data_IF_202756521028
#
_entry.id   IF_202756521028
#
_cell.length_a   1.000
_cell.length_b   1.000
_cell.length_c   1.000
_cell.angle_alpha   90.00
_cell.angle_beta   90.00
_cell.angle_gamma   90.00
#
_symmetry.space_group_name_H-M   'P 1'
#
loop_
_entity.id
_entity.type
_entity.pdbx_description
1 polymer ?
#
# COMPACT_ATOMS: atom_id res chain seq x y z
N UNK A 1 11.16 16.44 -8.07
CA UNK A 1 12.16 16.12 -7.85
C UNK A 1 12.34 15.66 -6.29
N UNK A 2 11.79 16.21 -5.83
CA UNK A 2 12.36 15.86 -4.56
C UNK A 2 10.93 14.89 -4.07
N UNK A 3 9.92 14.68 -4.02
CA UNK A 3 8.58 13.71 -4.06
C UNK A 3 9.02 12.19 -4.31
N UNK A 4 9.89 11.87 -5.73
CA UNK A 4 10.42 11.50 -6.21
C UNK A 4 11.57 10.26 -5.53
N UNK A 5 12.16 11.12 -5.61
CA UNK A 5 13.33 10.65 -4.64
C UNK A 5 13.18 10.02 -3.25
N UNK A 6 12.13 10.64 -2.60
CA UNK A 6 11.50 10.22 -1.19
C UNK A 6 10.51 8.89 -1.49
N UNK A 7 9.75 8.48 -2.13
CA UNK A 7 9.38 6.88 -2.55
C UNK A 7 10.03 5.87 -2.90
N UNK A 8 11.08 6.62 -3.57
CA UNK A 8 12.17 5.71 -3.96
C UNK A 8 13.15 5.40 -2.76
N UNK A 9 13.13 6.19 -1.75
CA UNK A 9 14.57 6.46 -0.41
C UNK A 9 13.73 5.32 0.23
N UNK A 10 12.60 5.66 0.70
CA UNK A 10 11.57 4.93 1.37
C UNK A 10 11.63 2.68 1.20
N UNK A 11 10.95 2.84 -0.41
CA UNK A 11 11.61 1.45 -0.23
C UNK A 11 12.66 0.35 -0.26
N UNK A 12 13.73 1.35 -0.69
CA UNK A 12 15.31 1.18 -0.27
C UNK A 12 15.70 0.89 1.24
N UNK A 13 15.52 1.88 2.28
CA UNK A 13 15.42 1.86 3.93
C UNK A 13 14.63 0.20 3.96
N UNK A 14 13.37 0.28 3.30
CA UNK A 14 12.87 -1.31 3.92
C UNK A 14 13.22 -2.55 3.63
N UNK A 15 14.07 -2.23 2.06
CA UNK A 15 14.89 -3.93 1.76
C UNK A 15 15.93 -3.22 2.54
N UNK A 16 16.46 -2.64 2.62
CA UNK A 16 17.54 -3.07 3.75
C UNK A 16 17.48 -3.39 5.15
N UNK A 17 16.55 -2.38 5.75
CA UNK A 17 16.02 -3.03 6.90
C UNK A 17 15.83 -4.47 7.52
N UNK A 18 14.92 -5.29 6.31
CA UNK A 18 14.65 -6.51 5.63
C UNK A 18 15.85 -7.87 5.81
N UNK A 19 16.69 -7.24 5.02
CA UNK A 19 17.89 -7.71 4.93
C UNK A 19 18.61 -7.82 5.77
N UNK A 20 18.97 -6.57 6.53
CA UNK A 20 19.63 -6.55 8.02
C UNK A 20 18.88 -7.33 9.11
N UNK A 21 17.70 -7.49 9.09
CA UNK A 21 16.87 -8.22 10.01
C UNK A 21 17.14 -9.60 9.57
N UNK A 22 16.65 -10.36 8.39
CA UNK A 22 17.16 -11.70 8.08
C UNK A 22 18.58 -12.15 8.55
N UNK A 23 19.60 -11.27 7.97
CA UNK A 23 21.35 -11.27 8.66
C UNK A 23 21.42 -11.52 10.16
N UNK A 24 20.86 -10.18 11.11
CA UNK A 24 20.88 -10.86 12.39
C UNK A 24 20.52 -11.72 12.97
N UNK A 25 19.11 -12.11 12.74
CA UNK A 25 18.41 -13.38 13.03
C UNK A 25 18.97 -15.04 12.77
N UNK A 26 20.14 -14.74 11.48
CA UNK A 26 20.83 -15.69 11.63
C UNK A 26 22.06 -15.42 11.57
N UNK A 27 22.84 -14.77 12.38
CA UNK A 27 23.44 -14.48 12.70
C UNK A 27 24.61 -15.00 14.50
N UNK A 28 25.47 -15.22 14.67
CA UNK A 28 25.88 -14.97 16.04
C UNK A 28 25.56 -14.29 17.02
N UNK A 29 24.65 -13.27 16.53
CA UNK A 29 23.86 -12.19 17.37
C UNK A 29 22.43 -12.69 17.70
N UNK A 30 22.38 -13.64 16.68
CA UNK A 30 20.22 -14.15 16.65
C UNK A 30 19.89 -14.05 18.61
N UNK A 31 19.99 -14.83 19.22
CA UNK A 31 19.34 -14.65 20.19
C UNK A 31 19.32 -13.63 21.27
N UNK A 32 20.35 -12.46 20.75
CA UNK A 32 20.10 -10.94 21.41
C UNK A 32 19.43 -10.22 20.56
N UNK A 33 19.08 -10.29 19.19
CA UNK A 33 18.56 -10.02 18.04
C UNK A 33 16.98 -9.72 18.54
N UNK A 34 16.79 -11.28 18.46
CA UNK A 34 15.21 -11.72 18.62
C UNK A 34 14.88 -11.44 20.34
N UNK A 35 15.80 -11.65 21.10
CA UNK A 35 15.46 -11.07 22.57
C UNK A 35 15.17 -9.97 23.06
N UNK A 36 15.65 -9.26 22.40
CA UNK A 36 15.20 -7.64 22.43
C UNK A 36 14.24 -7.51 21.71
N UNK A 37 13.50 -8.10 20.82
CA UNK A 37 11.83 -7.52 20.40
C UNK A 37 11.13 -8.11 21.58
N UNK A 38 11.92 -9.56 21.96
CA UNK A 38 10.20 -10.04 23.11
C UNK A 38 10.52 -9.77 24.64
N UNK A 39 11.75 -9.43 24.97
CA UNK A 39 12.35 -8.82 26.30
C UNK A 39 12.17 -8.02 26.48
N UNK A 40 12.39 -6.73 25.49
CA UNK A 40 12.56 -5.16 26.02
C UNK A 40 11.25 -4.85 26.09
N UNK A 41 10.69 -4.70 27.30
CA UNK A 41 9.26 -3.53 27.65
C UNK A 41 9.71 -2.46 27.67
N UNK A 42 8.50 -1.96 27.24
CA UNK A 42 8.39 -0.28 27.83
C UNK A 42 6.86 0.16 28.01
N UNK A 43 6.97 1.17 29.18
CA UNK A 43 5.67 1.62 29.06
C UNK A 43 4.83 1.58 30.46
N UNK A 44 3.87 1.78 30.67
CA UNK A 44 3.38 2.19 32.28
C UNK A 44 2.53 1.15 32.96
N UNK A 45 2.85 0.49 33.94
CA UNK A 45 2.88 -0.83 33.86
C UNK A 45 0.85 -0.42 34.57
N UNK A 46 0.58 0.58 35.26
CA UNK A 46 -0.11 1.48 36.09
C UNK A 46 -1.71 1.88 35.00
N UNK A 47 -0.90 1.71 33.36
CA UNK A 47 -2.19 1.70 32.07
C UNK A 47 -2.45 0.38 31.56
N UNK A 48 -1.41 -0.68 32.11
CA UNK A 48 -1.93 -1.97 31.08
C UNK A 48 -1.10 -1.67 30.20
N UNK A 49 -0.42 -1.08 29.78
CA UNK A 49 0.79 -0.32 28.45
C UNK A 49 2.15 -0.81 28.78
N UNK A 50 1.93 -2.22 29.36
CA UNK A 50 3.53 -2.86 29.82
C UNK A 50 3.89 -3.56 28.69
N UNK A 51 4.50 -3.19 27.38
CA UNK A 51 3.95 -4.00 25.99
C UNK A 51 6.08 -4.09 25.73
N UNK A 52 6.18 -5.12 25.10
CA UNK A 52 7.29 -5.46 24.57
C UNK A 52 7.53 -4.92 23.14
N UNK A 53 8.90 -4.91 22.41
CA UNK A 53 9.14 -4.27 21.69
C UNK A 53 8.34 -4.41 19.95
N UNK A 54 8.44 -5.29 19.93
CA UNK A 54 7.73 -6.02 19.02
C UNK A 54 5.95 -5.62 18.91
N UNK A 55 5.17 -5.76 19.83
CA UNK A 55 4.08 -5.45 20.33
C UNK A 55 4.12 -3.81 20.09
N UNK A 56 5.49 -3.24 20.51
CA UNK A 56 4.99 -1.76 20.67
C UNK A 56 4.94 -0.82 18.83
N UNK A 57 5.92 -2.15 18.32
CA UNK A 57 5.93 -1.63 16.65
C UNK A 57 4.49 -2.08 16.28
N UNK A 58 4.00 -3.53 16.32
CA UNK A 58 3.18 -4.04 15.75
C UNK A 58 1.51 -3.23 16.24
N UNK A 59 1.37 -2.68 17.26
CA UNK A 59 0.39 -2.08 17.87
C UNK A 59 0.45 -0.81 17.99
N UNK A 60 1.41 0.20 18.16
CA UNK A 60 1.41 1.55 18.03
C UNK A 60 2.11 2.10 16.95
N UNK A 61 3.50 1.62 16.48
CA UNK A 61 3.65 2.49 15.32
C UNK A 61 2.40 2.18 13.83
N UNK A 62 2.40 0.98 13.70
CA UNK A 62 1.02 0.64 12.67
C UNK A 62 0.10 1.44 13.06
N UNK A 63 -0.33 1.74 14.02
CA UNK A 63 -1.61 2.41 14.02
C UNK A 63 -1.42 3.83 13.63
N UNK A 64 -0.26 4.64 13.85
CA UNK A 64 0.57 5.43 12.93
C UNK A 64 0.49 5.22 11.52
N UNK A 65 0.98 4.28 11.16
CA UNK A 65 0.74 3.92 9.60
C UNK A 65 -0.72 3.82 8.82
N UNK A 66 -1.64 2.78 9.55
CA UNK A 66 -2.95 3.07 9.27
C UNK A 66 -3.53 4.20 9.25
N UNK A 67 -3.35 5.31 10.33
CA UNK A 67 -3.54 6.73 10.33
C UNK A 67 -2.95 7.73 9.13
N UNK A 68 -2.06 7.60 8.78
CA UNK A 68 -1.25 7.56 7.36
C UNK A 68 -2.49 7.34 5.89
N UNK A 69 -2.58 6.01 5.87
CA UNK A 69 -3.21 5.30 4.90
C UNK A 69 -4.43 5.41 5.00
N UNK A 70 -5.28 5.88 6.31
CA UNK A 70 -6.64 6.35 6.42
C UNK A 70 -7.10 8.09 5.66
N UNK A 71 -5.76 8.73 5.46
CA UNK A 71 -5.38 10.30 5.32
C UNK A 71 -5.74 9.87 3.83
N UNK A 72 -4.53 8.91 3.12
CA UNK A 72 -4.57 9.18 1.75
C UNK A 72 -5.92 8.15 1.37
N UNK A 73 -6.70 7.48 1.80
CA UNK A 73 -7.67 6.75 1.03
C UNK A 73 -8.87 7.67 1.41
N UNK A 74 -8.69 8.66 1.98
CA UNK A 74 -10.00 10.01 2.80
C UNK A 74 -9.99 10.93 1.56
N UNK A 75 -8.51 10.78 1.11
CA UNK A 75 -8.03 11.49 -0.03
C UNK A 75 -8.65 11.21 -1.51
N UNK A 76 -8.42 10.19 -1.75
CA UNK A 76 -9.05 9.14 -2.64
C UNK A 76 -10.31 9.14 -3.07
N UNK A 77 -11.11 9.01 -1.91
CA UNK A 77 -12.39 9.00 -1.84
C UNK A 77 -12.95 10.85 -2.31
N UNK A 78 -11.84 11.86 -1.75
CA UNK A 78 -12.96 13.19 -1.80
C UNK A 78 -12.22 14.13 -3.13
N UNK A 79 -11.07 13.66 -3.57
CA UNK A 79 -10.32 14.14 -4.83
C UNK A 79 -10.17 13.22 -5.71
N UNK A 80 -10.02 11.91 -5.67
CA UNK A 80 -8.64 10.94 -6.51
C UNK A 80 -10.19 10.26 -7.38
N UNK A 81 -9.07 9.25 -7.64
CA UNK A 81 -10.21 8.30 -8.57
C UNK A 81 -11.46 7.66 -8.13
N UNK A 82 -11.41 7.67 -6.51
CA UNK A 82 -12.76 7.09 -5.75
C UNK A 82 -13.95 7.61 -5.56
N UNK A 83 -13.56 9.74 -6.29
CA UNK A 83 -14.81 10.08 -6.00
C UNK A 83 -15.79 10.05 -7.12
N UNK A 84 -14.95 9.49 -8.11
CA UNK A 84 -15.96 9.28 -9.52
C UNK A 84 -16.40 7.87 -9.94
N UNK A 85 -17.53 7.27 -9.69
CA UNK A 85 -18.40 6.08 -9.78
C UNK A 85 -17.50 5.50 -10.53
N UNK A 86 -18.09 6.09 -12.12
CA UNK A 86 -17.16 4.82 -13.00
C UNK A 86 -15.59 4.62 -13.13
N UNK A 87 -14.60 6.01 -12.22
CA UNK A 87 -13.26 5.70 -12.64
C UNK A 87 -13.01 4.50 -11.47
N UNK A 88 -13.83 4.36 -10.43
CA UNK A 88 -13.56 3.59 -9.63
C UNK A 88 -14.27 2.39 -9.44
N UNK A 89 -15.03 2.03 -10.31
CA UNK A 89 -15.39 0.50 -10.88
C UNK A 89 -14.57 -0.48 -11.14
N UNK A 90 -13.44 -0.17 -12.30
CA UNK A 90 -12.54 -0.82 -12.46
C UNK A 90 -11.84 -1.59 -11.00
N UNK A 91 -10.69 -0.36 -10.47
CA UNK A 91 -10.00 -0.44 -9.83
C UNK A 91 -10.85 -1.65 -8.41
N UNK A 92 -11.81 -1.15 -7.89
CA UNK A 92 -12.84 -2.23 -7.06
C UNK A 92 -13.31 -3.19 -7.34
N UNK A 93 -13.05 -3.97 -8.59
CA UNK A 93 -13.45 -5.08 -9.45
C UNK A 93 -11.79 -5.87 -9.24
N UNK A 94 -10.71 -4.98 -9.56
CA UNK A 94 -9.72 -5.46 -9.42
C UNK A 94 -9.61 -5.91 -7.81
N UNK A 95 -9.46 -5.13 -7.04
CA UNK A 95 -9.56 -4.75 -5.59
C UNK A 95 -10.36 -6.83 -5.18
N UNK A 96 -11.89 -6.60 -5.30
CA UNK A 96 -11.97 -7.57 -4.86
C UNK A 96 -11.77 -8.77 -5.67
N UNK A 97 -11.31 -8.78 -6.82
CA UNK A 97 -10.25 -9.95 -7.54
C UNK A 97 -9.06 -10.63 -6.70
N UNK A 98 -8.51 -9.50 -6.56
CA UNK A 98 -7.12 -9.46 -5.61
C UNK A 98 -7.45 -10.14 -4.01
N UNK A 99 -8.67 -9.65 -3.81
CA UNK A 99 -9.26 -10.91 -2.29
C UNK A 99 -9.41 -12.28 -2.50
N UNK A 100 -10.25 -11.95 -3.11
CA UNK A 100 -11.62 -13.38 -3.01
C UNK A 100 -10.17 -14.24 -4.07
N UNK A 101 -9.81 -14.49 -4.87
CA UNK A 101 -9.24 -15.21 -5.41
C UNK A 101 -7.93 -16.02 -4.81
N UNK A 102 -6.68 -15.16 -3.86
CA UNK A 102 -5.72 -15.59 -3.10
C UNK A 102 -6.40 -16.35 -2.20
N UNK A 103 -7.67 -15.84 -1.38
CA UNK A 103 -8.23 -16.27 0.14
C UNK A 103 -9.02 -17.86 -0.34
N UNK A 104 -9.23 -17.95 -1.50
CA UNK A 104 -9.68 -19.19 -2.35
C UNK A 104 -8.80 -20.32 -2.36
N UNK A 105 -7.76 -19.58 -2.97
CA UNK A 105 -6.48 -20.48 -3.19
C UNK A 105 -5.74 -20.83 -1.68
N UNK A 106 -5.26 -20.10 -0.91
CA UNK A 106 -5.28 -20.05 0.69
C UNK A 106 -6.27 -21.37 1.21
N UNK A 107 -7.24 -21.26 1.20
CA UNK A 107 -8.13 -21.87 1.83
C UNK A 107 -8.14 -23.78 0.92
N UNK A 108 -8.04 -23.67 -0.04
CA UNK A 108 -7.97 -24.67 -0.52
C UNK A 108 -6.55 -25.87 -0.62
N UNK A 109 -5.83 -25.22 -0.32
CA UNK A 109 -4.43 -25.69 0.22
C UNK A 109 -4.76 -26.44 1.31
N UNK A 110 -5.19 -25.42 2.45
CA UNK A 110 -5.33 -25.63 3.74
C UNK A 110 -6.02 -26.37 4.13
N UNK A 111 -7.18 -26.39 3.62
CA UNK A 111 -8.46 -27.54 3.78
C UNK A 111 -8.36 -28.94 3.33
N UNK A 112 -7.19 -29.01 2.00
CA UNK A 112 -7.53 -30.46 1.70
C UNK A 112 -6.03 -30.83 2.34
N UNK A 113 -5.34 -30.85 2.51
CA UNK A 113 -4.19 -30.91 3.00
C UNK A 113 -3.98 -31.03 4.72
N UNK A 114 -5.02 -30.55 5.73
CA UNK A 114 -4.74 -30.44 7.29
C UNK A 114 -3.94 -29.32 7.44
N UNK A 115 -3.78 -28.46 6.65
CA UNK A 115 -3.38 -27.05 7.10
C UNK A 115 -3.95 -25.87 7.89
N UNK A 116 -3.81 -24.80 8.40
CA UNK A 116 -4.22 -23.79 9.43
C UNK A 116 -4.93 -23.13 8.50
N UNK A 117 -6.46 -23.16 8.48
CA UNK A 117 -7.26 -22.12 7.79
C UNK A 117 -7.09 -20.75 8.42
N UNK A 118 -6.64 -19.80 9.44
CA UNK A 118 -7.18 -19.63 9.81
C UNK A 118 -6.01 -18.04 9.22
N UNK A 119 -4.91 -18.60 8.77
CA UNK A 119 -4.13 -17.59 7.56
C UNK A 119 -5.07 -17.24 6.31
N UNK A 120 -6.54 -17.52 6.01
CA UNK A 120 -7.10 -16.60 5.01
C UNK A 120 -6.95 -15.71 4.39
N UNK A 121 -6.87 -14.85 5.11
CA UNK A 121 -6.71 -13.65 4.84
C UNK A 121 -5.02 -12.60 4.18
N UNK A 122 -3.94 -13.69 5.24
CA UNK A 122 -2.52 -13.37 4.45
C UNK A 122 -2.17 -13.04 3.37
N UNK A 123 -2.66 -13.78 2.48
CA UNK A 123 -2.23 -13.13 0.85
C UNK A 123 -3.10 -12.35 -0.27
N UNK A 124 -4.11 -11.83 0.95
CA UNK A 124 -4.97 -10.83 0.39
C UNK A 124 -4.35 -9.36 -0.27
N UNK A 125 -3.59 -9.21 0.72
CA UNK A 125 -3.25 -7.68 1.26
C UNK A 125 -2.13 -7.47 -0.02
N UNK A 126 -1.80 -6.30 -0.24
CA UNK A 126 -0.70 -5.90 -1.28
C UNK A 126 0.09 -4.80 -0.47
N UNK A 127 2.02 -4.71 -0.42
CA UNK A 127 2.24 -3.57 -0.28
C UNK A 127 2.58 -2.49 -1.10
N UNK A 128 1.67 -1.55 -1.29
CA UNK A 128 1.94 -0.01 -1.92
C UNK A 128 3.19 0.08 -1.95
N UNK A 129 3.89 0.53 -0.77
CA UNK A 129 5.28 1.08 -1.05
C UNK A 129 5.87 0.26 -1.71
N UNK A 130 5.93 -0.78 -1.85
CA UNK A 130 7.46 -1.60 -2.46
C UNK A 130 6.71 -1.91 -3.84
N UNK A 131 5.31 -2.42 -3.90
CA UNK A 131 4.89 -2.34 -5.52
C UNK A 131 5.04 -1.22 -6.22
N UNK A 132 4.73 0.20 -6.11
CA UNK A 132 5.16 1.76 -6.26
C UNK A 132 6.73 1.91 -6.46
N UNK A 133 7.16 1.21 -5.45
CA UNK A 133 8.68 1.05 -5.47
C UNK A 133 9.67 0.39 -6.63
N UNK A 134 9.08 -1.16 -7.13
CA UNK A 134 9.38 -1.25 -8.50
C UNK A 134 8.54 -0.55 -9.70
N UNK A 135 7.12 -0.47 -9.35
CA UNK A 135 6.61 -0.13 -10.81
C UNK A 135 7.45 1.77 -10.60
N UNK A 136 8.24 2.47 -10.07
CA UNK A 136 9.02 3.51 -10.33
C UNK A 136 10.05 3.27 -10.90
N UNK A 137 10.55 2.30 -11.08
CA UNK A 137 11.94 2.04 -11.79
C UNK A 137 11.83 2.02 -13.08
N UNK A 138 10.18 1.59 -13.59
CA UNK A 138 10.14 1.54 -14.67
C UNK A 138 8.84 2.03 -15.34
N UNK A 139 8.77 3.40 -14.87
CA UNK A 139 7.87 3.81 -14.28
C UNK A 139 7.40 4.60 -16.65
N UNK A 140 8.69 4.74 -17.06
CA UNK A 140 8.62 5.10 -18.56
C UNK A 140 8.04 4.26 -19.41
N UNK A 141 7.91 2.94 -19.05
CA UNK A 141 6.97 1.98 -19.56
C UNK A 141 5.83 1.59 -19.48
N UNK A 142 4.89 2.42 -19.15
CA UNK A 142 3.80 2.20 -18.72
C UNK A 142 3.11 3.68 -18.92
N UNK A 143 2.22 3.54 -18.90
CA UNK A 143 1.14 4.91 -19.27
C UNK A 143 0.57 5.71 -17.93
N UNK A 144 0.27 6.74 -17.68
CA UNK A 144 0.37 7.36 -16.29
C UNK A 144 -0.76 6.37 -15.78
N UNK A 145 -1.93 6.33 -16.51
CA UNK A 145 -3.05 5.68 -15.94
C UNK A 145 -2.81 4.47 -14.81
N UNK A 146 -1.98 3.46 -15.43
CA UNK A 146 -1.07 2.24 -14.41
C UNK A 146 -1.51 3.10 -13.17
N UNK A 147 -0.24 3.63 -13.21
CA UNK A 147 0.13 4.42 -12.03
C UNK A 147 -1.36 4.34 -10.98
N UNK A 148 -1.85 5.61 -11.53
CA UNK A 148 -3.20 5.95 -10.81
C UNK A 148 -4.42 4.22 -10.76
N UNK A 149 -4.52 3.31 -11.62
CA UNK A 149 -5.32 2.53 -11.04
C UNK A 149 -4.22 1.57 -9.94
N UNK A 150 -3.24 1.04 -10.20
CA UNK A 150 -2.63 0.54 -8.97
C UNK A 150 -2.36 1.24 -7.63
N UNK A 151 -1.98 2.35 -7.73
CA UNK A 151 -2.80 3.10 -6.57
C UNK A 151 -3.78 3.05 -5.92
N UNK A 152 -5.12 2.89 -6.97
CA UNK A 152 -6.57 3.04 -6.13
C UNK A 152 -6.87 1.98 -5.81
N UNK A 153 -6.12 0.66 -6.97
CA UNK A 153 -6.57 -0.77 -6.63
C UNK A 153 -5.74 -1.33 -5.38
N UNK A 154 -4.66 -0.74 -5.13
CA UNK A 154 -3.92 -0.93 -3.68
C UNK A 154 -4.75 -0.51 -2.49
N UNK A 155 -5.54 0.78 -2.53
CA UNK A 155 -6.09 1.32 -1.29
C UNK A 155 -7.32 0.55 -1.11
N UNK A 156 -8.22 0.59 -2.22
CA UNK A 156 -8.99 -0.58 -1.85
C UNK A 156 -8.74 -1.74 -1.43
N UNK A 157 -7.86 -2.51 -1.81
CA UNK A 157 -7.37 -3.80 -1.33
C UNK A 157 -6.95 -3.27 0.43
N UNK A 158 -6.40 -2.46 0.55
CA UNK A 158 -5.87 -2.22 1.98
C UNK A 158 -7.14 -2.36 3.22
N UNK A 159 -8.47 -0.95 2.27
CA UNK A 159 -9.59 -0.75 3.07
C UNK A 159 -9.86 -2.43 3.00
N UNK A 160 -10.16 -3.11 2.71
CA UNK A 160 -10.72 -4.47 2.42
C UNK A 160 -9.95 -5.45 3.72
N UNK A 161 -8.81 -5.56 3.82
CA UNK A 161 -7.45 -5.71 4.47
C UNK A 161 -8.28 -5.55 6.18
N UNK A 162 -8.18 -3.96 5.94
CA UNK A 162 -8.77 -3.40 7.60
C UNK A 162 -10.15 -4.24 7.84
N UNK A 163 -10.70 -3.97 6.90
CA UNK A 163 -12.31 -4.10 7.26
C UNK A 163 -12.60 -5.93 7.79
N UNK A 164 -11.62 -6.72 7.19
CA UNK A 164 -11.29 -7.98 7.80
C UNK A 164 -10.78 -8.54 8.96
N UNK A 165 -9.60 -7.31 9.16
CA UNK A 165 -9.02 -7.42 10.34
C UNK A 165 -10.05 -6.95 11.75
N UNK A 166 -10.78 -6.31 11.20
CA UNK A 166 -11.87 -5.51 11.91
C UNK A 166 -12.88 -6.48 12.62
N UNK A 167 -13.90 -6.84 11.46
CA UNK A 167 -14.70 -7.77 11.99
C UNK A 167 -13.96 -9.48 12.09
N UNK A 168 -13.09 -10.02 12.10
CA UNK A 168 -12.74 -11.45 11.84
C UNK A 168 -11.52 -11.52 12.73
N UNK A 169 -10.87 -10.55 13.24
CA UNK A 169 -9.55 -10.84 14.24
C UNK A 169 -9.50 -10.08 15.21
N UNK A 170 -11.03 -9.67 16.24
CA UNK A 170 -11.01 -9.55 16.94
C UNK A 170 -11.24 -10.47 18.14
N UNK A 171 -10.71 -10.28 19.53
CA UNK A 171 -10.41 -11.09 20.37
C UNK A 171 -10.77 -10.56 21.96
N UNK A 172 -11.92 -11.61 22.49
CA UNK A 172 -11.82 -10.88 24.28
C UNK A 172 -12.77 -9.90 23.81
N UNK A 173 -13.79 -9.54 23.51
CA UNK A 173 -14.61 -8.03 23.74
C UNK A 173 -14.87 -7.68 25.00
N UNK A 174 -14.17 -6.75 25.43
CA UNK A 174 -14.57 -5.72 26.49
C UNK A 174 -15.74 -4.86 26.77
N UNK A 175 -17.37 -4.75 27.10
CA UNK A 175 -18.25 -3.87 26.49
C UNK A 175 -17.82 -2.83 27.12
N UNK A 176 -17.41 -2.59 27.93
CA UNK A 176 -16.90 -0.97 28.67
C UNK A 176 -15.80 -0.22 27.88
N UNK A 177 -15.06 -0.66 26.85
CA UNK A 177 -14.19 -0.40 26.34
C UNK A 177 -14.43 -0.08 24.80
N UNK A 178 -15.48 -1.43 24.39
CA UNK A 178 -16.33 -0.90 23.12
C UNK A 178 -17.21 0.36 23.15
N UNK A 179 -17.61 0.20 24.45
CA UNK A 179 -18.92 2.06 25.08
C UNK A 179 -17.70 3.21 24.57
N UNK A 180 -16.53 3.27 25.51
CA UNK A 180 -15.71 4.13 25.10
C UNK A 180 -15.76 4.42 23.76
N UNK A 181 -14.94 3.33 23.22
CA UNK A 181 -14.69 3.38 21.84
C UNK A 181 -15.81 4.07 20.73
N UNK A 182 -16.72 3.63 21.27
CA UNK A 182 -17.82 4.15 20.24
C UNK A 182 -18.57 6.03 20.70
N UNK A 183 -18.45 6.17 21.96
CA UNK A 183 -18.45 7.51 22.31
C UNK A 183 -17.24 8.67 21.95
N UNK A 184 -15.52 8.09 21.77
CA UNK A 184 -15.28 8.36 20.98
C UNK A 184 -14.88 8.87 19.46
N UNK A 185 -15.30 8.18 18.94
CA UNK A 185 -15.93 7.68 17.42
C UNK A 185 -16.88 8.99 17.16
N UNK A 186 -18.34 9.09 18.17
CA UNK A 186 -19.12 9.97 17.79
C UNK A 186 -18.40 11.26 18.62
N UNK A 187 -17.36 11.80 18.96
CA UNK A 187 -16.70 12.88 19.02
C UNK A 187 -15.46 13.31 18.22
N UNK A 188 -15.08 12.30 17.49
CA UNK A 188 -14.72 12.61 16.57
C UNK A 188 -15.51 12.81 15.20
N UNK A 189 -16.85 12.24 15.08
CA UNK A 189 -17.46 12.56 14.25
C UNK A 189 -18.46 13.93 14.28
N UNK A 190 -18.52 14.85 15.33
CA UNK A 190 -18.55 16.15 15.89
C UNK A 190 -18.22 16.95 15.63
N UNK A 191 -16.31 16.58 15.57
CA UNK A 191 -15.07 17.16 15.22
C UNK A 191 -15.08 17.40 14.07
N UNK A 192 -15.31 16.37 12.69
CA UNK A 192 -15.43 16.86 11.27
C UNK A 192 -16.40 17.43 11.28
N UNK A 193 -17.70 17.04 11.88
CA UNK A 193 -18.74 18.42 11.47
C UNK A 193 -18.51 19.45 11.52
N UNK A 194 -18.08 19.84 12.96
CA UNK A 194 -17.72 20.69 13.13
C UNK A 194 -16.74 21.74 12.30
N UNK A 195 -15.77 20.88 11.68
CA UNK A 195 -14.17 21.49 10.55
C UNK A 195 -13.79 21.90 11.68
N UNK A 196 -13.37 21.40 12.52
CA UNK A 196 -12.33 21.30 13.37
C UNK A 196 -10.45 21.53 12.66
N UNK A 197 -9.78 22.02 13.00
CA UNK A 197 -8.12 22.08 12.53
C UNK A 197 -7.66 21.76 12.79
N UNK A 198 -7.63 21.76 14.35
CA UNK A 198 -6.31 21.29 14.91
C UNK A 198 -6.31 19.77 15.14
N UNK A 199 -4.97 19.54 15.06
CA UNK A 199 -4.18 18.87 14.37
C UNK A 199 -4.20 17.58 16.40
N UNK A 200 -4.01 18.56 17.32
CA UNK A 200 -3.89 17.52 18.94
C UNK A 200 -5.68 17.40 18.99
N UNK A 201 -6.34 17.46 18.26
CA UNK A 201 -7.88 16.95 18.56
C UNK A 201 -7.67 15.51 18.09
N UNK A 202 -7.25 15.55 16.91
CA UNK A 202 -7.65 14.02 15.75
C UNK A 202 -6.35 13.23 16.58
N UNK A 203 -5.16 13.98 16.64
CA UNK A 203 -4.27 12.92 17.10
C UNK A 203 -4.75 12.23 18.90
N UNK A 204 -5.38 13.45 19.81
CA UNK A 204 -5.59 13.27 21.16
C UNK A 204 -6.92 12.08 21.11
N UNK A 205 -7.41 11.89 20.12
CA UNK A 205 -9.17 11.26 20.22
C UNK A 205 -8.67 10.15 19.74
N UNK A 206 -7.98 10.04 18.30
CA UNK A 206 -7.00 9.20 18.06
C UNK A 206 -6.20 8.04 18.99
N UNK A 207 -5.96 8.61 19.70
CA UNK A 207 -4.78 7.99 20.48
C UNK A 207 -5.40 7.58 21.82
N UNK A 208 -6.43 8.47 22.47
CA UNK A 208 -7.79 7.56 23.10
C UNK A 208 -8.55 6.41 22.82
N UNK A 209 -8.46 6.70 20.92
CA UNK A 209 -9.58 5.74 20.86
C UNK A 209 -8.53 3.98 20.97
N UNK A 210 -7.26 4.63 20.08
CA UNK A 210 -6.48 3.29 20.31
C UNK A 210 -6.03 2.35 21.64
N UNK A 211 -5.96 3.31 22.65
CA UNK A 211 -6.17 2.56 23.91
C UNK A 211 -7.50 2.02 24.03
N UNK A 212 -8.23 2.38 23.75
CA UNK A 212 -9.74 2.15 24.33
C UNK A 212 -9.91 0.62 23.19
N UNK A 213 -9.76 0.63 22.23
CA UNK A 213 -9.84 -0.22 20.99
C UNK A 213 -8.53 -1.64 21.80
N UNK A 214 -7.45 -1.29 22.09
CA UNK A 214 -6.24 -2.02 22.16
C UNK A 214 -6.57 -2.81 24.29
N UNK A 215 -7.80 -1.91 24.90
CA UNK A 215 -7.87 -2.70 26.09
C UNK A 215 -9.36 -3.66 25.44
N UNK A 216 -9.74 -2.90 24.55
CA UNK A 216 -11.40 -3.69 24.25
C UNK A 216 -11.14 -5.46 23.53
N UNK A 217 -10.07 -5.63 23.13
CA UNK A 217 -9.89 -6.88 22.37
C UNK A 217 -10.15 -6.61 20.87
N UNK A 218 -10.26 -5.41 20.52
CA UNK A 218 -9.97 -5.09 18.84
C UNK A 218 -8.87 -4.63 18.40
N UNK A 219 -8.42 -4.94 17.04
CA UNK A 219 -7.17 -4.47 16.48
C UNK A 219 -7.00 -3.04 16.90
N UNK A 220 -6.21 -2.74 17.57
CA UNK A 220 -6.22 -0.85 17.81
C UNK A 220 -6.06 -0.50 16.64
N UNK A 221 -5.02 -0.90 15.80
CA UNK A 221 -4.63 -0.41 14.42
C UNK A 221 -5.64 0.44 13.98
N UNK A 222 -6.97 0.16 13.58
CA UNK A 222 -8.39 0.47 13.57
C UNK A 222 -8.37 2.19 13.71
N UNK A 223 -8.32 2.23 15.13
CA UNK A 223 -8.05 3.94 15.13
C UNK A 223 -7.46 4.52 14.65
N UNK A 224 -6.42 4.44 13.89
CA UNK A 224 -5.48 5.07 13.46
C UNK A 224 -6.50 5.35 12.09
N UNK A 225 -7.30 4.71 11.33
CA UNK A 225 -8.19 4.70 9.73
C UNK A 225 -9.19 5.49 10.30
N UNK A 226 -10.22 4.94 11.40
CA UNK A 226 -10.87 5.78 11.87
C UNK A 226 -11.00 7.17 12.32
N UNK A 227 -9.67 7.54 13.03
CA UNK A 227 -9.65 8.82 12.97
C UNK A 227 -9.01 9.83 12.19
N UNK A 228 -8.28 9.19 10.89
CA UNK A 228 -7.80 9.28 9.73
C UNK A 228 -9.34 9.89 8.77
N UNK A 229 -10.26 9.09 8.88
CA UNK A 229 -11.58 9.31 7.98
C UNK A 229 -12.39 10.53 8.72
N UNK A 230 -12.16 10.74 9.92
CA UNK A 230 -12.89 11.95 10.85
C UNK A 230 -12.21 13.46 10.45
N UNK A 231 -10.58 13.90 9.59
CA UNK A 231 -10.29 14.60 9.48
C UNK A 231 -11.21 15.42 8.29
N UNK A 232 -11.52 16.52 8.03
CA UNK A 232 -12.30 17.33 7.22
C UNK A 232 -11.35 17.33 6.63
N UNK A 233 -11.94 16.72 4.67
CA UNK A 233 -11.20 16.55 3.72
C UNK A 233 -10.89 18.56 2.93
N UNK A 234 -11.64 19.24 3.49
CA UNK A 234 -11.89 20.82 2.88
C UNK A 234 -12.08 21.26 3.53
N UNK A 235 -10.98 21.80 4.84
CA UNK A 235 -10.41 22.59 5.92
C UNK A 235 -9.13 23.13 5.05
N UNK A 236 -9.22 24.53 5.14
CA UNK A 236 -7.84 24.84 4.52
C UNK A 236 -6.78 24.95 5.39
N UNK A 237 -5.64 24.59 5.40
CA UNK A 237 -4.79 24.19 5.66
C UNK A 237 -3.89 24.88 6.58
N UNK A 238 -3.26 24.94 8.07
CA UNK A 238 -2.53 25.67 8.82
C UNK A 238 -1.91 27.02 7.76
N UNK A 239 -1.38 28.13 8.43
CA UNK A 239 -0.36 29.17 8.22
C UNK A 239 0.50 28.42 8.50
N UNK A 240 1.56 28.69 6.93
CA UNK A 240 2.48 28.03 6.93
C UNK A 240 2.90 26.48 6.69
N UNK A 241 1.84 25.46 6.10
CA UNK A 241 2.06 24.63 5.79
C UNK A 241 2.93 24.51 4.60
N UNK A 242 3.64 23.38 4.19
CA UNK A 242 4.72 22.84 3.11
C UNK A 242 4.23 22.00 1.96
N UNK A 243 2.39 22.23 2.22
CA UNK A 243 2.32 21.07 0.95
C UNK A 243 2.42 21.35 -0.35
N UNK A 244 3.97 21.19 -0.98
CA UNK A 244 4.33 22.02 -2.13
C UNK A 244 3.70 20.11 -3.05
N UNK A 245 3.00 20.58 -4.23
CA UNK A 245 2.92 19.72 -5.35
C UNK A 245 1.75 19.48 -5.83
N UNK A 246 0.99 20.44 -5.40
CA UNK A 246 -0.50 20.77 -6.15
C UNK A 246 -0.82 21.30 -7.24
N UNK A 247 -1.65 21.33 -8.34
CA UNK A 247 -1.73 22.00 -9.58
C UNK A 247 -1.59 23.86 -9.21
N UNK A 248 -1.13 24.35 -10.06
CA UNK A 248 -0.88 25.96 -9.30
C UNK A 248 -2.60 26.68 -9.58
N UNK A 249 -2.96 26.98 -8.44
CA UNK A 249 -3.92 27.18 -8.01
C UNK A 249 -5.43 26.83 -6.71
N UNK A 250 -4.42 25.67 -6.17
CA UNK A 250 -5.54 24.92 -5.53
C UNK A 250 -4.76 25.37 -4.20
N UNK A 251 -5.57 25.49 -2.81
CA UNK A 251 -4.90 25.74 -1.73
C UNK A 251 -5.46 24.72 -1.26
N UNK A 252 -4.00 24.42 -0.52
CA UNK A 252 -3.57 23.13 0.45
C UNK A 252 -4.48 22.82 1.82
N UNK A 253 -5.28 21.40 2.14
CA UNK A 253 -6.02 21.35 2.69
C UNK A 253 -5.66 20.48 4.08
N UNK A 254 -5.80 20.57 4.96
CA UNK A 254 -5.68 19.75 6.48
C UNK A 254 -4.91 18.88 5.75
N UNK A 255 -5.95 18.09 5.08
CA UNK A 255 -5.54 16.39 4.75
C UNK A 255 -4.39 16.06 3.85
N UNK A 256 -3.90 17.51 2.93
CA UNK A 256 -2.68 17.02 2.33
C UNK A 256 -1.47 17.58 3.00
N UNK A 257 -1.64 18.84 3.91
CA UNK A 257 -1.01 18.80 5.23
C UNK A 257 -0.23 17.86 5.57
N UNK A 258 -1.24 16.85 6.35
CA UNK A 258 -1.04 15.86 7.28
C UNK A 258 -0.47 14.59 6.23
N UNK A 259 -0.75 14.36 4.97
CA UNK A 259 -0.25 13.48 4.67
C UNK A 259 0.87 13.89 4.05
N UNK A 260 1.06 15.05 3.47
CA UNK A 260 2.85 15.76 3.19
C UNK A 260 3.63 15.17 4.81
N UNK A 261 3.27 15.39 5.59
CA UNK A 261 4.46 15.39 7.14
C UNK A 261 4.49 13.70 7.30
N UNK A 262 3.03 12.90 7.32
CA UNK A 262 3.53 11.89 7.62
C UNK A 262 3.87 10.46 6.85
N UNK A 263 3.98 10.83 5.58
CA UNK A 263 4.13 9.90 4.48
C UNK A 263 5.76 9.46 5.16
N UNK A 264 7.08 10.76 4.87
CA UNK A 264 8.22 10.27 4.91
C UNK A 264 8.57 9.25 6.47
N UNK A 265 7.66 10.10 7.37
CA UNK A 265 7.77 9.34 8.45
C UNK A 265 7.35 7.60 8.63
N UNK A 266 6.17 7.65 7.90
CA UNK A 266 5.40 6.41 7.72
C UNK A 266 6.52 5.27 6.72
N UNK A 267 6.66 6.02 6.01
CA UNK A 267 7.83 5.50 4.83
C UNK A 267 9.30 4.88 5.37
N UNK A 268 9.97 5.79 5.81
CA UNK A 268 11.78 6.15 6.08
C UNK A 268 11.78 5.70 7.70
N UNK A 269 10.83 5.73 8.44
CA UNK A 269 10.88 4.57 9.40
C UNK A 269 10.09 4.18 10.29
N UNK A 270 8.71 3.78 9.98
CA UNK A 270 7.67 2.97 10.93
C UNK A 270 7.73 1.57 10.29
N UNK A 271 7.98 1.88 8.74
CA UNK A 271 8.07 0.63 7.61
C UNK A 271 9.29 -0.23 7.96
N UNK A 272 10.59 0.58 7.80
CA UNK A 272 11.50 -0.22 8.16
C UNK A 272 11.80 -0.52 9.28
N UNK A 273 11.71 -0.40 10.61
CA UNK A 273 11.14 -0.75 11.69
C UNK A 273 9.81 -1.84 11.99
N UNK A 274 9.13 -1.83 11.43
CA UNK A 274 8.38 -2.77 11.33
C UNK A 274 8.59 -4.17 10.40
N UNK A 275 9.76 -3.77 9.47
CA UNK A 275 10.54 -4.82 8.69
C UNK A 275 11.44 -5.34 9.27
N UNK A 276 12.32 -4.66 10.00
CA UNK A 276 13.23 -5.10 11.41
C UNK A 276 12.58 -6.03 12.07
N UNK A 277 11.58 -5.41 13.19
CA UNK A 277 11.22 -6.15 14.04
C UNK A 277 10.35 -7.88 13.34
N UNK A 278 9.80 -7.32 12.51
CA UNK A 278 9.01 -8.89 11.75
C UNK A 278 9.59 -9.80 10.84
N UNK A 279 10.62 -9.54 10.10
CA UNK A 279 11.68 -10.48 9.58
C UNK A 279 12.80 -11.30 10.55
N UNK A 280 12.75 -11.04 11.47
CA UNK A 280 13.55 -11.96 12.32
C UNK A 280 13.57 -13.47 12.46
N UNK A 281 13.41 -14.04 11.36
CA UNK A 281 13.04 -15.16 10.95
C UNK A 281 14.72 -15.85 10.81
N UNK A 282 14.52 -17.20 11.54
CA UNK A 282 15.55 -18.42 11.19
C UNK A 282 15.29 -19.19 9.90
N UNK A 283 16.61 -18.82 9.08
CA UNK A 283 16.30 -19.68 7.68
C UNK A 283 17.62 -20.49 7.84
N UNK A 284 17.07 -21.73 8.31
CA UNK A 284 17.25 -23.08 8.18
C UNK A 284 16.58 -24.02 7.18
N UNK A 285 17.89 -25.07 6.92
CA UNK A 285 16.96 -25.83 5.57
C UNK A 285 15.45 -27.07 5.62
N UNK A 286 15.32 -26.46 6.75
CA UNK A 286 13.87 -26.94 7.52
C UNK A 286 12.93 -26.15 7.30
N UNK A 287 13.20 -24.80 7.35
CA UNK A 287 12.17 -23.48 7.50
C UNK A 287 11.96 -23.47 5.95
N UNK A 288 12.95 -23.28 5.19
CA UNK A 288 13.06 -23.24 4.03
C UNK A 288 12.26 -24.28 2.91
N UNK A 289 12.47 -25.84 3.59
CA UNK A 289 11.90 -26.76 2.62
C UNK A 289 9.96 -26.74 3.82
N UNK A 290 9.68 -25.70 4.54
CA UNK A 290 8.44 -25.41 4.94
C UNK A 290 7.62 -24.67 3.65
N UNK A 291 8.46 -24.08 3.09
CA UNK A 291 7.82 -22.79 2.32
C UNK A 291 7.38 -23.28 1.22
N UNK A 292 7.30 -24.28 0.68
CA UNK A 292 7.22 -25.19 -0.38
C UNK A 292 6.11 -26.43 0.15
N UNK A 293 6.96 -27.01 1.15
CA UNK A 293 6.30 -28.28 2.06
C UNK A 293 4.76 -28.28 2.89
N UNK A 294 4.69 -26.68 3.59
CA UNK A 294 3.71 -26.76 4.04
C UNK A 294 2.54 -26.04 3.62
N UNK A 295 1.55 -27.05 3.66
CA UNK A 295 0.20 -25.90 3.29
C UNK A 295 -0.10 -24.81 3.31
N UNK A 296 0.44 -24.11 4.43
CA UNK A 296 0.35 -22.50 4.80
C UNK A 296 1.76 -22.18 3.58
N UNK A 297 2.78 -21.99 3.47
CA UNK A 297 3.68 -22.14 3.06
C UNK A 297 3.16 -21.96 1.02
N UNK A 298 2.75 -22.71 0.88
CA UNK A 298 2.00 -23.50 -0.55
C UNK A 298 1.32 -22.43 -0.66
N UNK A 299 -0.01 -22.40 0.33
CA UNK A 299 -1.02 -21.34 -0.15
C UNK A 299 -1.00 -20.06 -0.08
N UNK A 300 0.28 -19.55 0.94
CA UNK A 300 0.47 -18.05 0.54
C UNK A 300 1.26 -17.73 -1.11
N UNK A 301 1.87 -18.88 -1.09
CA UNK A 301 3.29 -18.61 -2.65
C UNK A 301 2.09 -18.93 -3.98
N UNK A 302 1.14 -19.50 -3.85
CA UNK A 302 0.34 -19.73 -4.36
C UNK A 302 -0.43 -18.46 -4.73
N UNK A 303 -1.47 -18.27 -3.63
CA UNK A 303 -2.20 -16.68 -3.61
C UNK A 303 -1.79 -15.81 -4.25
N UNK A 304 -0.59 -15.62 -3.39
CA UNK A 304 0.13 -14.28 -4.34
C UNK A 304 1.00 -14.14 -5.68
N UNK A 305 1.35 -15.29 -6.37
CA UNK A 305 1.75 -15.44 -7.31
C UNK A 305 1.04 -15.24 -8.07
N UNK A 306 0.43 -16.72 -8.22
CA UNK A 306 -0.96 -17.08 -8.93
C UNK A 306 -2.33 -16.18 -8.95
N UNK A 307 -2.89 -16.55 -8.11
CA UNK A 307 -4.45 -16.17 -7.07
C UNK A 307 -4.34 -14.87 -7.27
N UNK A 308 -3.62 -13.70 -7.09
CA UNK A 308 -3.82 -12.24 -6.86
C UNK A 308 -3.91 -11.50 -8.43
N UNK A 309 -2.90 -11.80 -9.54
CA UNK A 309 -2.75 -11.71 -10.30
C UNK A 309 -4.13 -12.43 -11.36
N UNK A 310 -4.62 -13.27 -11.86
CA UNK A 310 -5.72 -13.95 -12.03
C UNK A 310 -6.66 -13.27 -11.46
N UNK A 311 -7.10 -13.40 -9.95
CA UNK A 311 -7.72 -12.74 -9.43
C UNK A 311 -8.66 -10.90 -10.35
N UNK A 312 -7.38 -10.07 -10.36
CA UNK A 312 -7.14 -9.00 -10.19
C UNK A 312 -7.74 -9.29 -12.50
N UNK A 313 -6.78 -9.80 -12.68
CA UNK A 313 -7.25 -10.46 -14.47
C UNK A 313 -8.61 -10.53 -14.68
N UNK A 314 -8.82 -11.80 -13.79
CA UNK A 314 -10.28 -11.80 -14.29
C UNK A 314 -11.63 -11.01 -13.67
N UNK A 315 -11.56 -10.74 -12.41
CA UNK A 315 -12.74 -9.07 -12.47
C UNK A 315 -12.58 -8.29 -13.36
N UNK A 316 -11.72 -7.72 -13.21
CA UNK A 316 -11.39 -6.65 -14.20
C UNK A 316 -11.75 -6.51 -15.77
N UNK A 317 -11.14 -8.12 -16.19
CA UNK A 317 -11.39 -7.74 -17.89
C UNK A 317 -12.92 -8.76 -18.13
N UNK A 318 -13.45 -9.33 -16.82
CA UNK A 318 -14.51 -9.87 -17.30
C UNK A 318 -15.57 -8.46 -16.80
N UNK A 319 -15.34 -7.46 -16.04
CA UNK A 319 -16.46 -6.22 -16.30
C UNK A 319 -16.20 -5.64 -17.48
N UNK A 320 -15.14 -5.32 -17.89
CA UNK A 320 -14.97 -5.03 -19.08
C UNK A 320 -15.63 -5.13 -20.21
N UNK A 321 -15.83 -6.68 -20.19
CA UNK A 321 -16.19 -7.48 -21.08
C UNK A 321 -17.92 -7.12 -21.38
N UNK A 322 -18.05 -7.21 -20.28
CA UNK A 322 -19.59 -7.14 -19.44
C UNK A 322 -20.39 -5.62 -19.88
N UNK A 323 -19.20 -5.14 -20.13
CA UNK A 323 -19.88 -3.41 -20.08
C UNK A 323 -20.09 -2.81 -19.55
N UNK A 324 -19.72 -3.26 -18.00
CA UNK A 324 -19.93 -2.95 -16.60
C UNK A 324 -18.68 -1.44 -16.93
N UNK A 325 -17.84 -1.68 -16.80
CA UNK A 325 -16.31 -0.59 -16.83
C UNK A 325 -15.65 -0.32 -17.78
N UNK A 326 -14.31 0.57 -18.36
CA UNK A 326 -13.99 0.93 -19.23
C UNK A 326 -12.56 0.98 -18.88
N UNK A 327 -11.63 0.65 -19.75
CA UNK A 327 -10.17 0.46 -19.38
C UNK A 327 -9.91 2.03 -19.34
N UNK A 328 -9.10 2.57 -18.51
CA UNK A 328 -8.66 4.45 -18.74
C UNK A 328 -7.62 4.08 -19.56
N UNK A 329 -7.66 5.22 -20.69
CA UNK A 329 -6.97 5.55 -21.62
C UNK A 329 -5.33 4.96 -22.03
N UNK A 330 -5.13 4.44 -23.05
CA UNK A 330 -3.79 4.04 -22.65
C UNK A 330 -3.28 2.37 -21.82
N UNK A 331 -4.29 2.09 -21.12
CA UNK A 331 -4.32 0.90 -20.85
C UNK A 331 -4.86 -0.40 -21.51
N UNK A 332 -3.99 -1.62 -21.44
CA UNK A 332 -4.47 -2.83 -22.22
C UNK A 332 -4.94 -3.73 -20.73
N UNK A 333 -5.22 -5.25 -21.73
CA UNK A 333 -5.37 -6.60 -20.42
C UNK A 333 -3.66 -6.46 -20.65
N UNK A 334 -2.84 -6.62 -20.94
CA UNK A 334 -1.27 -7.10 -20.21
C UNK A 334 -0.89 -5.84 -19.56
N UNK A 335 -1.07 -4.93 -20.02
CA UNK A 335 -0.78 -3.75 -17.87
C UNK A 335 -1.61 -4.20 -17.13
N UNK A 336 -2.89 -4.81 -17.34
CA UNK A 336 -3.56 -5.01 -16.13
C UNK A 336 -2.88 -6.40 -15.32
N UNK A 337 -2.61 -7.63 -16.28
CA UNK A 337 -1.62 -9.18 -15.80
C UNK A 337 -0.85 -8.32 -15.13
N UNK A 338 0.29 -7.03 -15.30
CA UNK A 338 1.12 -6.87 -15.18
C UNK A 338 1.29 -6.00 -13.67
N UNK A 339 0.22 -5.31 -13.59
CA UNK A 339 -0.33 -4.49 -12.63
C UNK A 339 -1.21 -5.84 -11.44
N UNK A 340 -1.32 -6.67 -11.62
CA UNK A 340 -2.03 -8.30 -11.31
C UNK A 340 -0.41 -8.38 -10.81
N UNK A 341 0.21 -9.20 -11.07
CA UNK A 341 1.68 -9.16 -10.87
C UNK A 341 2.60 -8.35 -9.50
N UNK A 342 2.65 -7.28 -9.51
CA UNK A 342 2.73 -5.98 -9.05
C UNK A 342 1.98 -6.29 -7.37
N UNK A 343 0.74 -6.53 -7.67
CA UNK A 343 -0.47 -6.22 -6.91
C UNK A 343 0.28 -8.18 -5.87
N UNK A 344 0.70 -8.66 -6.30
CA UNK A 344 1.01 -10.07 -5.68
C UNK A 344 2.40 -9.65 -4.79
N UNK A 345 2.77 -9.00 -4.67
CA UNK A 345 3.92 -8.11 -3.56
C UNK A 345 3.11 -7.35 -2.13
N UNK A 346 2.69 -8.72 -1.43
CA UNK A 346 2.11 -8.87 -0.14
C UNK A 346 2.88 -8.35 1.25
N UNK A 347 4.67 -8.24 0.95
CA UNK A 347 5.14 -8.08 1.85
C UNK A 347 4.79 -7.73 3.36
N UNK A 348 5.11 -6.49 3.60
CA UNK A 348 4.79 -5.69 5.00
C UNK A 348 3.23 -6.08 4.61
N UNK A 349 2.14 -5.87 4.52
CA UNK A 349 1.17 -5.89 4.99
C UNK A 349 0.61 -7.59 5.01
N UNK A 350 1.19 -8.30 4.30
CA UNK A 350 1.17 -9.82 4.65
C UNK A 350 1.45 -10.26 5.86
N UNK A 351 2.73 -9.70 6.02
CA UNK A 351 3.57 -9.88 7.72
C UNK A 351 2.20 -9.29 8.88
N UNK A 352 1.83 -8.31 8.57
CA UNK A 352 1.18 -7.47 9.52
C UNK A 352 -0.15 -8.40 9.94
N UNK A 353 -0.81 -9.16 9.00
CA UNK A 353 -1.76 -10.09 8.58
C UNK A 353 -1.54 -11.79 9.43
N UNK A 354 -0.12 -11.84 9.18
CA UNK A 354 0.50 -13.23 10.03
C UNK A 354 0.42 -12.81 11.12
N UNK A 355 0.68 -11.86 11.81
CA UNK A 355 0.82 -11.07 13.26
C UNK A 355 -0.67 -11.20 13.84
N UNK A 356 -1.83 -11.35 13.33
CA UNK A 356 -3.31 -11.31 13.06
C UNK A 356 -3.75 -12.50 13.20
N UNK A 357 -3.38 -13.17 12.43
CA UNK A 357 -3.99 -14.33 11.99
C UNK A 357 -3.60 -15.60 12.52
N UNK A 358 -2.16 -15.63 12.75
CA UNK A 358 -0.90 -17.10 13.12
C UNK A 358 -0.58 -16.97 14.91
N UNK A 359 -1.58 -16.57 15.60
CA UNK A 359 -1.47 -15.86 16.66
C UNK A 359 -1.08 -17.59 17.61
N UNK A 360 0.17 -17.52 18.16
CA UNK A 360 -0.10 -18.95 19.07
C UNK A 360 0.68 -19.99 17.84
N UNK A 361 1.07 -19.58 17.18
CA UNK A 361 1.31 -20.87 16.35
C UNK A 361 2.93 -20.78 15.57
N UNK A 362 3.73 -20.44 16.11
CA UNK A 362 5.23 -20.05 15.92
C UNK A 362 5.59 -21.12 14.60
N UNK A 363 5.51 -22.23 14.38
CA UNK A 363 5.76 -22.82 13.17
C UNK A 363 5.44 -22.76 11.78
N UNK A 364 4.10 -22.41 12.12
CA UNK A 364 3.13 -21.67 10.97
C UNK A 364 3.40 -20.36 11.13
N UNK A 365 3.79 -19.61 11.39
CA UNK A 365 3.88 -17.97 11.30
C UNK A 365 5.34 -17.77 10.70
N UNK A 366 6.68 -18.92 10.92
CA UNK A 366 7.87 -18.66 9.74
C UNK A 366 7.39 -19.38 8.77
N UNK A 367 7.13 -20.18 8.68
CA UNK A 367 6.73 -21.05 7.83
C UNK A 367 5.75 -19.43 6.17
N UNK A 368 5.13 -19.16 7.34
CA UNK A 368 4.35 -17.92 6.38
C UNK A 368 5.05 -16.67 6.45
N UNK A 369 6.07 -16.34 6.98
CA UNK A 369 7.00 -15.06 6.96
C UNK A 369 8.32 -15.73 5.47
N UNK A 370 8.78 -16.80 5.51
CA UNK A 370 9.29 -16.93 4.57
C UNK A 370 8.50 -17.37 3.23
N UNK A 371 7.04 -18.04 3.36
CA UNK A 371 6.61 -17.86 2.06
C UNK A 371 6.51 -16.56 1.47
N UNK A 372 6.46 -15.37 2.42
CA UNK A 372 5.71 -13.93 2.20
C UNK A 372 7.00 -13.13 1.00
N UNK A 373 8.29 -13.58 1.68
CA UNK A 373 9.36 -12.85 1.42
C UNK A 373 9.95 -13.48 -0.05
N UNK A 374 10.02 -14.94 -0.38
CA UNK A 374 10.17 -15.33 -1.27
C UNK A 374 8.76 -14.92 -2.47
N UNK A 375 7.72 -14.65 -2.24
CA UNK A 375 7.03 -14.77 -3.38
C UNK A 375 6.86 -13.16 -3.45
N UNK A 376 6.82 -12.12 -2.60
CA UNK A 376 7.07 -10.63 -2.64
C UNK A 376 8.84 -10.79 -3.33
N UNK A 377 9.36 -11.14 -3.23
CA UNK A 377 10.76 -10.91 -4.45
C UNK A 377 10.55 -11.43 -5.64
N UNK A 378 9.91 -12.91 -5.74
CA UNK A 378 9.61 -12.96 -7.25
C UNK A 378 8.46 -12.59 -7.84
N UNK A 379 7.32 -11.99 -7.41
CA UNK A 379 6.61 -11.05 -7.77
C UNK A 379 7.32 -9.37 -8.20
N UNK A 380 7.94 -9.13 -7.74
CA UNK A 380 8.71 -7.71 -7.83
C UNK A 380 9.74 -8.10 -9.33
N UNK A 381 10.31 -9.47 -9.35
CA UNK A 381 11.28 -9.32 -10.59
C UNK A 381 10.12 -9.79 -11.66
N UNK A 382 9.25 -10.68 -11.34
CA UNK A 382 8.44 -11.14 -12.45
C UNK A 382 7.71 -9.95 -13.25
N UNK A 383 6.86 -9.18 -12.07
CA UNK A 383 6.24 -7.89 -12.59
C UNK A 383 7.36 -7.06 -13.02
N UNK A 384 8.82 -6.81 -12.48
CA UNK A 384 9.46 -5.76 -13.22
C UNK A 384 9.95 -6.48 -14.96
N UNK A 385 10.28 -7.38 -14.74
CA UNK A 385 10.71 -8.30 -15.75
C UNK A 385 8.96 -8.00 -17.35
N UNK A 386 8.09 -8.48 -16.77
CA UNK A 386 6.88 -7.88 -17.53
C UNK A 386 6.88 -6.62 -18.11
N UNK A 387 7.42 -5.57 -17.14
CA UNK A 387 7.27 -3.93 -17.56
C UNK A 387 8.68 -4.10 -18.72
N UNK A 388 9.53 -4.23 -18.37
CA UNK A 388 10.63 -4.41 -19.64
C UNK A 388 9.99 -4.88 -21.22
N UNK A 389 8.80 -5.56 -21.01
CA UNK A 389 8.32 -5.99 -22.76
C UNK A 389 7.29 -4.86 -22.93
N UNK A 390 7.02 -3.68 -22.31
CA UNK A 390 6.29 -2.72 -22.88
C UNK A 390 7.44 -1.58 -23.71
N UNK A 391 6.66 -0.90 -24.41
CA UNK A 391 7.87 0.25 -25.30
C UNK A 391 8.14 1.01 -23.72
N UNK A 392 9.26 1.96 -24.42
CA UNK A 392 8.92 3.17 -23.91
C UNK A 392 8.67 4.36 -24.17
N UNK A 393 7.43 5.34 -23.11
CA UNK A 393 6.26 5.94 -23.14
C UNK A 393 7.52 7.58 -23.32
N UNK A 394 7.64 8.21 -24.01
CA UNK A 394 8.21 9.74 -23.83
C UNK A 394 6.90 11.01 -23.48
N UNK A 395 6.76 11.73 -22.68
CA UNK A 395 6.10 13.02 -22.73
C UNK A 395 6.01 14.15 -23.16
N UNK A 396 5.59 14.58 -24.33
CA UNK A 396 5.65 15.71 -25.20
C UNK A 396 4.85 16.56 -24.77
N UNK A 397 4.77 17.48 -24.25
CA UNK A 397 3.74 18.81 -23.73
C UNK A 397 3.55 19.36 -24.77
N UNK A 398 2.57 19.34 -25.38
CA UNK A 398 1.25 20.15 -26.10
C UNK A 398 0.68 21.14 -25.77
N UNK A 399 0.86 22.48 -26.25
CA UNK A 399 0.17 23.25 -25.70
C UNK A 399 -0.59 23.86 -27.05
N UNK A 400 -2.09 24.02 -26.64
CA UNK A 400 -3.09 24.23 -27.44
C UNK A 400 -3.66 25.64 -26.99
N UNK A 401 -3.47 26.72 -28.25
CA UNK A 401 -4.51 28.02 -27.44
C UNK A 401 -5.56 28.21 -26.85
N UNK A 402 -6.50 27.03 -27.20
CA UNK A 402 -7.86 26.57 -25.91
C UNK A 402 -8.05 26.47 -25.25
N UNK A 403 -6.96 25.11 -24.93
CA UNK A 403 -6.72 24.21 -23.96
C UNK A 403 -6.15 24.04 -22.81
N UNK A 404 -4.84 25.15 -23.04
CA UNK A 404 -3.46 25.15 -22.35
C UNK A 404 -2.31 23.83 -22.56
N UNK A 405 -2.04 23.66 -22.14
CA UNK A 405 -0.15 22.77 -22.12
C UNK A 405 -0.95 21.83 -21.50
N UNK A 406 -0.86 20.39 -22.05
CA UNK A 406 -1.23 19.48 -21.54
C UNK A 406 -0.28 17.61 -21.99
N UNK A 407 0.12 17.21 -21.40
CA UNK A 407 1.37 16.30 -21.37
C UNK A 407 0.13 15.04 -22.46
N UNK A 408 1.04 15.30 -23.46
CA UNK A 408 0.21 13.71 -24.56
C UNK A 408 1.45 12.22 -24.43
N UNK A 409 1.02 11.06 -24.31
CA UNK A 409 1.96 10.49 -24.57
C UNK A 409 2.23 9.41 -25.90
N UNK A 410 3.60 9.94 -26.30
CA UNK A 410 3.81 9.46 -27.77
C UNK A 410 4.61 8.02 -27.52
N UNK A 411 4.12 6.93 -28.29
CA UNK A 411 5.60 5.80 -28.55
C UNK A 411 6.66 6.37 -28.85
N UNK A 412 7.93 5.79 -28.58
CA UNK A 412 9.08 5.95 -29.38
C UNK A 412 9.23 5.76 -30.89
N UNK A 413 8.24 5.47 -31.43
CA UNK A 413 8.03 5.51 -32.87
C UNK A 413 7.78 6.64 -33.14
N UNK A 414 6.40 6.91 -32.44
CA UNK A 414 5.88 8.28 -33.15
C UNK A 414 6.29 9.67 -32.44
N UNK A 415 7.52 9.70 -31.38
CA UNK A 415 8.12 10.53 -31.04
C UNK A 415 9.53 11.04 -32.20
N UNK A 416 10.10 9.72 -32.46
CA UNK A 416 11.14 9.82 -33.46
C UNK A 416 10.52 9.75 -35.09
N UNK A 417 9.11 10.35 -35.09
CA UNK A 417 8.33 10.49 -36.55
C UNK A 417 8.18 11.66 -36.27
N UNK A 418 7.90 12.14 -35.25
CA UNK A 418 7.74 13.83 -35.10
C UNK A 418 8.42 14.50 -34.74
N UNK A 419 9.69 14.34 -33.98
CA UNK A 419 11.00 14.73 -34.20
C UNK A 419 11.96 13.93 -35.06
N UNK A 420 12.82 14.91 -36.04
CA UNK A 420 13.80 15.04 -36.52
C UNK A 420 15.06 13.91 -35.77
N UNK A 421 15.21 12.85 -35.84
CA UNK A 421 16.04 12.10 -34.81
C UNK A 421 17.00 11.26 -35.54
N UNK A 422 17.97 12.13 -36.05
CA UNK A 422 19.51 11.50 -36.57
C UNK A 422 20.28 10.39 -35.69
N UNK A 423 21.21 9.77 -36.04
CA UNK A 423 21.75 8.82 -34.96
C UNK A 423 22.39 9.35 -33.68
N UNK A 424 22.93 11.02 -34.20
CA UNK A 424 23.69 11.70 -33.37
C UNK A 424 22.69 12.02 -32.25
N UNK A 425 21.71 12.00 -32.23
CA UNK A 425 20.23 12.67 -30.92
C UNK A 425 19.03 13.45 -31.61
N UNK A 426 18.42 13.27 -30.67
CA UNK A 426 16.83 14.19 -31.01
C UNK A 426 16.92 15.72 -30.66
N UNK A 427 16.42 16.77 -31.69
CA UNK A 427 16.71 17.70 -31.50
C UNK A 427 14.98 18.15 -31.30
N UNK A 428 14.05 18.44 -30.02
CA UNK A 428 12.92 18.67 -30.02
C UNK A 428 12.80 19.91 -30.60
N UNK A 429 11.87 19.77 -32.16
CA UNK A 429 11.14 20.78 -32.43
C UNK A 429 10.15 21.49 -31.35
N UNK A 430 10.03 22.43 -31.03
CA UNK A 430 8.94 23.41 -30.62
C UNK A 430 8.08 23.87 -31.48
N UNK A 431 6.85 23.40 -31.79
CA UNK A 431 6.28 23.53 -32.71
C UNK A 431 5.43 24.76 -32.06
N UNK A 432 5.88 25.90 -32.19
CA UNK A 432 5.24 28.03 -32.45
C UNK A 432 4.58 27.47 -33.26
N UNK A 433 3.13 27.18 -33.49
CA UNK A 433 2.12 27.92 -34.71
C UNK A 433 2.01 28.95 -34.20
N UNK A 434 2.46 29.78 -35.66
CA UNK A 434 2.05 31.07 -35.48
C UNK A 434 3.69 32.17 -35.92
N UNK A 435 4.34 31.90 -36.91
CA UNK A 435 5.03 32.59 -37.38
C UNK A 435 4.49 32.25 -39.20
N UNK A 436 3.66 32.95 -39.72
CA UNK A 436 3.79 33.60 -40.85
C UNK A 436 4.59 33.59 -42.03
N UNK A 437 5.20 32.86 -43.19
CA UNK A 437 6.47 33.34 -43.90
C UNK A 437 6.47 34.77 -44.44
N UNK A 438 6.53 35.96 -43.64
CA UNK A 438 7.04 37.05 -44.18
C UNK A 438 7.72 37.15 -45.61
N UNK A 439 7.35 37.18 -46.88
CA UNK A 439 8.59 37.30 -47.93
C UNK A 439 8.79 38.78 -48.12
N UNK A 440 9.77 38.88 -48.20
CA UNK A 440 11.02 39.67 -49.02
C UNK A 440 11.62 39.04 -49.49
#
# INVERSE_FOLDING_TARGET
MHIALDKGLGSVMLLGATALSLYLANSGFATDFIGFWEHFHLGPKSLGLFLNAHEWVNEGLMAIFFFNVGLEIKREFAFGSLSDVKAALLPCFGALGGMIAPMGIYLACNMVNGGVTAGWAIPMATDIAFAMGVYNFFKNRMPPAVAAFLLTLATVDDLGAIAVIAVCFAKGIVPAYLAASAGICGALFVACKKKVTSMLVYGGLGVALWYALLKGGINADIAGVIAALAVPAAAPAPPGSHAHGMEEGMKPTLLDDLIHNLHPISSMLIMPLFALANCAVPVDAAALGGVTGTPVGLGIMAGLLIGKPLGIFALCYGAVKAGICEFPKGMNGKHLLTVGMLAGIGFTMSLFLIEQALVGMPAAATSAKLAILCSSGIAAVVGGVAMTRFPVYFCEIICDEDEGCRPDLLSEQEFKAENDCDEDGCTPKFLTEGEEPTTA
#
